data_IF_263081824690
#
_entry.id   IF_263081824690
#
_cell.length_a   1.000
_cell.length_b   1.000
_cell.length_c   1.000
_cell.angle_alpha   90.00
_cell.angle_beta   90.00
_cell.angle_gamma   90.00
#
_symmetry.space_group_name_H-M   'P 1'
#
loop_
_entity.id
_entity.type
_entity.pdbx_description
1 polymer ?
#
# COMPACT_ATOMS: atom_id res chain seq x y z
N UNK A 1 3.50 -13.95 -8.18
CA UNK A 1 4.86 -13.13 -8.70
C UNK A 1 4.61 -11.92 -8.41
N UNK A 2 4.70 -10.53 -7.97
CA UNK A 2 4.45 -9.22 -8.00
C UNK A 2 5.16 -8.18 -8.69
N UNK A 3 5.20 -7.10 -8.84
CA UNK A 3 6.02 -6.31 -10.10
C UNK A 3 6.07 -5.17 -8.87
N UNK A 4 4.94 -5.04 -7.90
CA UNK A 4 5.62 -4.57 -6.48
C UNK A 4 5.14 -4.88 -5.32
N UNK A 5 5.64 -4.83 -4.21
CA UNK A 5 4.93 -5.16 -2.77
C UNK A 5 5.34 -3.90 -1.82
N UNK A 6 4.51 -3.50 -1.43
CA UNK A 6 4.39 -2.01 -0.49
C UNK A 6 4.25 -2.85 0.67
N UNK A 7 5.15 -2.12 1.98
CA UNK A 7 4.33 -2.74 3.44
C UNK A 7 4.44 -1.86 4.40
N UNK A 8 2.93 -1.93 4.73
CA UNK A 8 2.57 -0.92 5.76
C UNK A 8 1.06 -0.29 5.12
N UNK A 9 -0.21 -0.81 5.24
CA UNK A 9 -1.46 -0.43 5.18
C UNK A 9 -1.79 1.42 5.78
N UNK A 10 -0.84 2.16 6.15
CA UNK A 10 -1.07 3.54 6.81
C UNK A 10 -1.45 4.16 5.22
N UNK A 11 -1.92 5.74 5.66
CA UNK A 11 -2.11 5.94 4.77
C UNK A 11 -0.90 6.54 3.37
N UNK A 12 0.63 6.29 3.99
CA UNK A 12 1.35 7.11 3.24
C UNK A 12 1.73 5.51 2.04
N UNK A 13 1.30 4.41 2.33
CA UNK A 13 1.56 3.27 2.04
C UNK A 13 0.23 2.74 1.25
N UNK A 14 -0.68 3.31 1.48
CA UNK A 14 -1.36 3.29 0.13
C UNK A 14 -1.51 4.08 -0.73
N UNK A 15 -1.57 5.42 -0.22
CA UNK A 15 -1.10 6.46 -1.44
C UNK A 15 -0.10 5.90 -2.02
N UNK A 16 1.27 5.68 -1.82
CA UNK A 16 2.36 4.71 -2.05
C UNK A 16 1.63 4.01 -3.42
N UNK A 17 1.02 3.11 -3.01
CA UNK A 17 0.29 1.61 -3.85
C UNK A 17 -0.81 2.46 -5.04
N UNK A 18 -1.51 3.37 -4.72
CA UNK A 18 -2.06 3.84 -5.90
C UNK A 18 -1.26 4.37 -6.55
N UNK A 19 -0.21 5.80 -6.63
CA UNK A 19 0.61 6.33 -7.32
C UNK A 19 1.54 5.01 -8.25
N UNK A 20 1.69 4.12 -7.47
CA UNK A 20 2.58 3.26 -8.33
C UNK A 20 1.70 2.31 -9.18
N UNK A 21 0.20 1.87 -9.28
CA UNK A 21 -0.26 1.58 -10.19
C UNK A 21 -1.26 2.55 -11.38
N UNK A 22 -0.86 3.76 -10.86
CA UNK A 22 -1.28 4.61 -11.89
C UNK A 22 -0.23 4.63 -13.03
N UNK A 23 1.08 5.05 -12.47
CA UNK A 23 2.28 5.13 -13.22
C UNK A 23 2.54 4.03 -13.66
N UNK A 24 2.43 2.61 -13.88
CA UNK A 24 2.30 1.40 -13.92
C UNK A 24 1.17 0.80 -14.36
N UNK A 25 0.23 1.18 -15.63
CA UNK A 25 -0.78 0.58 -15.26
C UNK A 25 -0.59 -0.85 -16.06
N UNK A 26 -1.22 -1.73 -15.52
CA UNK A 26 -1.05 -3.00 -15.87
C UNK A 26 -0.21 -3.95 -14.63
N UNK A 27 0.83 -3.16 -13.72
CA UNK A 27 1.33 -3.68 -12.78
C UNK A 27 0.70 -4.76 -11.83
N UNK A 28 1.25 -5.99 -11.18
CA UNK A 28 0.63 -6.17 -10.29
C UNK A 28 1.29 -5.78 -8.96
N UNK A 29 0.37 -6.07 -8.23
CA UNK A 29 1.35 -5.05 -6.69
C UNK A 29 0.20 -5.83 -5.37
N UNK A 30 1.24 -6.29 -4.66
CA UNK A 30 0.84 -6.95 -2.68
C UNK A 30 1.28 -5.62 -2.05
N UNK A 31 -0.13 -5.48 -1.20
CA UNK A 31 0.02 -4.78 -0.09
C UNK A 31 0.33 -5.59 1.01
N UNK A 32 1.12 -5.19 2.22
CA UNK A 32 1.26 -6.23 3.62
C UNK A 32 1.01 -5.43 4.32
N UNK A 33 0.15 -5.35 5.43
CA UNK A 33 0.01 -4.50 6.71
C UNK A 33 -0.39 -5.92 7.78
N UNK A 34 0.39 -5.54 8.95
CA UNK A 34 0.38 -6.12 10.03
C UNK A 34 -1.33 -6.36 11.13
N UNK A 35 -1.43 -5.78 10.42
CA UNK A 35 -2.74 -4.90 11.19
C UNK A 35 -3.68 -5.77 10.11
N UNK A 36 -5.07 -6.51 11.36
CA UNK A 36 -5.91 -7.07 10.75
C UNK A 36 -7.23 -5.93 9.88
N UNK A 37 -6.86 -4.36 9.87
CA UNK A 37 -7.55 -3.66 9.07
C UNK A 37 -6.56 -2.66 8.96
N UNK A 38 -6.92 -2.37 7.56
CA UNK A 38 -5.75 -0.80 7.11
C UNK A 38 -6.36 0.60 7.67
N UNK A 39 -5.12 1.06 7.97
CA UNK A 39 -5.11 2.36 9.09
C UNK A 39 -5.06 2.39 10.82
N UNK A 40 -5.19 0.85 11.11
CA UNK A 40 -5.37 1.24 12.19
C UNK A 40 -4.21 2.08 13.25
N UNK A 41 -3.26 1.90 12.84
CA UNK A 41 -1.81 3.10 13.65
C UNK A 41 -1.67 4.10 12.82
N UNK A 42 -2.54 4.69 12.19
CA UNK A 42 -1.79 5.72 11.83
C UNK A 42 -1.46 6.53 12.94
N UNK A 43 -0.26 7.66 12.61
CA UNK A 43 0.34 8.58 12.99
C UNK A 43 -0.41 10.40 12.75
N UNK A 44 -1.42 10.86 13.54
CA UNK A 44 -1.73 12.25 13.06
C UNK A 44 -3.18 11.92 13.34
N UNK A 45 -3.55 11.43 14.08
CA UNK A 45 -4.76 11.34 15.42
C UNK A 45 -4.33 12.52 16.47
#
# INVERSE_FOLDING_TARGET
IYDFCVIGGGIVGLATAMQLLRAHPGASLVLVEKEAAIAKHQTGH
#
